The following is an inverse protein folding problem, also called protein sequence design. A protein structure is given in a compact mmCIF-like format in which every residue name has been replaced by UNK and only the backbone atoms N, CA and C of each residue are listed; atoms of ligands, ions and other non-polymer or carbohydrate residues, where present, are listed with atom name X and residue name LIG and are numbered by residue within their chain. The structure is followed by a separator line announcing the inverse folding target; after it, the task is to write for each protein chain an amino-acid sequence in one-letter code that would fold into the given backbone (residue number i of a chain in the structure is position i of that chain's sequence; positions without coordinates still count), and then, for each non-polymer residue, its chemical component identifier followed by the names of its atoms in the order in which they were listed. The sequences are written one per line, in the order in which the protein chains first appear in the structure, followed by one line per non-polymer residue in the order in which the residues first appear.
data_IF_030655659443
#
_entry.id   IF_030655659443
#
_cell.length_a   1.000
_cell.length_b   1.000
_cell.length_c   1.000
_cell.angle_alpha   90.00
_cell.angle_beta   90.00
_cell.angle_gamma   90.00
#
_symmetry.space_group_name_H-M   'P 1'
#
loop_
_entity.id
_entity.type
_entity.pdbx_description
1 polymer ?
#
# COMPACT_ATOMS: atom_id res chain seq x y z
N UNK A 1 3.37 -21.24 -6.08
CA UNK A 1 3.49 -19.95 -5.33
C UNK A 1 2.56 -19.88 -3.78
N UNK A 2 2.77 -20.10 -2.51
CA UNK A 2 1.48 -20.43 -1.58
C UNK A 2 1.41 -18.00 -1.39
N UNK A 3 -0.01 -18.14 -1.40
CA UNK A 3 -0.55 -16.78 -1.77
C UNK A 3 0.01 -16.04 0.20
N UNK A 4 -0.81 -17.07 1.00
CA UNK A 4 -0.90 -16.87 2.53
C UNK A 4 0.71 -17.90 2.76
N UNK A 5 1.07 -17.01 4.37
CA UNK A 5 1.78 -18.54 4.71
C UNK A 5 1.21 -19.52 4.94
N UNK A 6 2.38 -20.74 5.39
CA UNK A 6 1.31 -21.49 6.04
C UNK A 6 0.93 -21.44 6.94
N UNK A 7 -0.75 -22.01 7.38
CA UNK A 7 -1.23 -22.09 8.33
C UNK A 7 -2.27 -21.23 8.57
N UNK A 8 -1.71 -19.84 7.53
CA UNK A 8 -3.53 -18.94 7.27
C UNK A 8 -4.44 -19.41 7.34
N UNK A 9 -4.71 -19.85 6.20
CA UNK A 9 -6.15 -20.52 6.16
C UNK A 9 -6.17 -21.70 6.47
N UNK A 10 -7.41 -21.94 6.55
CA UNK A 10 -7.56 -23.64 7.49
C UNK A 10 -7.72 -24.73 6.05
N UNK A 11 -7.76 -25.52 6.47
CA UNK A 11 -8.12 -26.73 5.13
C UNK A 11 -9.33 -26.60 4.56
N UNK A 12 -10.39 -26.80 5.18
CA UNK A 12 -11.40 -26.18 4.67
C UNK A 12 -11.56 -25.07 3.63
N UNK A 13 -10.84 -24.01 3.90
CA UNK A 13 -11.28 -23.03 3.27
C UNK A 13 -10.14 -23.22 1.76
N UNK A 14 -9.17 -23.66 1.98
CA UNK A 14 -8.17 -23.63 1.01
C UNK A 14 -8.82 -25.23 -0.12
N UNK A 15 -9.76 -26.11 0.81
CA UNK A 15 -10.11 -27.10 -0.71
C UNK A 15 -11.30 -26.40 -0.96
N UNK A 16 -12.22 -25.54 -0.29
CA UNK A 16 -12.90 -24.41 -1.27
C UNK A 16 -12.31 -23.95 -2.06
N UNK A 17 -11.52 -22.98 -1.79
CA UNK A 17 -11.45 -21.89 -2.84
C UNK A 17 -10.44 -22.79 -4.03
N UNK A 18 -10.18 -23.92 -3.69
CA UNK A 18 -9.74 -25.56 -4.71
C UNK A 18 -10.59 -25.80 -5.42
N UNK A 19 -12.08 -25.63 -4.98
CA UNK A 19 -13.30 -26.58 -5.68
C UNK A 19 -13.90 -25.00 -6.38
N UNK A 20 -13.82 -24.07 -6.21
CA UNK A 20 -14.00 -22.75 -6.70
C UNK A 20 -13.72 -22.57 -8.15
N UNK A 21 -12.82 -23.48 -8.32
CA UNK A 21 -11.81 -22.88 -9.34
C UNK A 21 -11.24 -22.13 -9.89
N UNK A 22 -11.45 -21.14 -10.71
CA UNK A 22 -11.34 -19.90 -11.55
C UNK A 22 -10.68 -19.03 -10.03
N UNK A 23 -9.50 -18.14 -9.93
CA UNK A 23 -9.19 -17.73 -8.57
C UNK A 23 -9.81 -15.83 -9.21
N UNK A 24 -10.32 -15.49 -7.56
CA UNK A 24 -11.23 -14.15 -7.95
C UNK A 24 -10.04 -13.25 -8.30
N UNK A 25 -10.37 -12.72 -9.04
CA UNK A 25 -9.48 -11.33 -9.72
C UNK A 25 -9.44 -10.55 -8.16
N UNK A 26 -8.40 -9.98 -8.37
CA UNK A 26 -7.86 -9.21 -7.34
C UNK A 26 -8.58 -7.24 -6.92
N UNK A 27 -9.57 -7.53 -6.93
CA UNK A 27 -10.60 -6.22 -7.53
C UNK A 27 -10.09 -5.30 -6.55
N UNK A 28 -9.74 -3.75 -6.85
CA UNK A 28 -9.55 -3.26 -6.05
C UNK A 28 -10.45 -2.06 -6.84
N UNK A 29 -10.57 -0.84 -6.21
CA UNK A 29 -11.61 0.10 -6.31
C UNK A 29 -10.94 1.36 -6.99
N UNK A 30 -10.50 1.88 -7.85
CA UNK A 30 -10.01 3.31 -8.15
C UNK A 30 -10.66 4.54 -7.66
N UNK A 31 -10.10 5.78 -7.69
CA UNK A 31 -10.62 6.83 -6.84
C UNK A 31 -12.00 7.06 -7.89
N UNK A 32 -12.67 6.55 -9.07
CA UNK A 32 -14.16 6.76 -9.35
C UNK A 32 -14.74 5.16 -9.04
N UNK A 33 -14.73 4.75 -7.74
CA UNK A 33 -15.31 3.46 -7.78
C UNK A 33 -14.82 2.55 -8.92
N UNK A 34 -14.10 2.46 -9.89
CA UNK A 34 -14.07 1.66 -10.60
C UNK A 34 -13.49 0.50 -10.82
N UNK A 35 -13.48 -1.08 -11.11
CA UNK A 35 -12.98 -2.44 -10.41
C UNK A 35 -11.93 -2.05 -11.39
N UNK A 36 -10.40 -2.13 -10.91
CA UNK A 36 -9.33 -2.91 -11.40
C UNK A 36 -8.45 -4.21 -10.90
N UNK A 37 -7.89 -4.71 -11.91
CA UNK A 37 -7.77 -6.19 -11.46
C UNK A 37 -6.31 -6.09 -10.77
N UNK A 38 -5.59 -5.69 -9.60
CA UNK A 38 -4.27 -5.13 -8.63
C UNK A 38 -3.55 -6.39 -9.44
N UNK A 39 -4.18 -7.65 -9.80
CA UNK A 39 -2.50 -8.44 -10.45
C UNK A 39 -2.16 -8.22 -12.01
N UNK A 40 -2.95 -6.99 -12.55
CA UNK A 40 -2.83 -6.68 -13.80
C UNK A 40 -2.36 -5.21 -14.08
N UNK A 41 -2.82 -4.33 -13.30
CA UNK A 41 -2.71 -2.90 -13.04
C UNK A 41 -1.26 -2.93 -12.77
N UNK A 42 -1.31 -1.50 -14.10
CA UNK A 42 0.79 -1.11 -14.06
C UNK A 42 0.97 -0.58 -12.96
N UNK A 43 2.13 0.22 -12.45
CA UNK A 43 2.51 0.52 -11.04
C UNK A 43 1.65 2.28 -11.26
N UNK A 44 1.56 2.88 -12.22
CA UNK A 44 1.16 3.91 -12.61
C UNK A 44 -0.56 4.27 -12.17
N UNK A 45 -1.33 2.93 -12.72
CA UNK A 45 -2.98 2.77 -12.08
C UNK A 45 -3.06 2.57 -10.82
N UNK A 46 -1.79 1.77 -10.27
CA UNK A 46 -1.96 1.90 -8.56
C UNK A 46 -1.35 3.15 -7.86
N UNK A 47 -0.67 4.08 -8.55
CA UNK A 47 -0.34 5.23 -7.98
C UNK A 47 -1.22 5.94 -8.07
N UNK A 48 -1.94 5.85 -9.02
CA UNK A 48 -3.32 6.84 -9.65
C UNK A 48 -4.18 6.42 -8.79
N UNK A 49 -4.62 5.35 -8.36
CA UNK A 49 -5.41 5.10 -7.11
C UNK A 49 -4.45 5.29 -5.69
N UNK A 50 -3.90 5.90 -5.12
CA UNK A 50 -2.81 5.69 -3.46
C UNK A 50 -2.79 4.62 -3.55
N UNK A 51 -2.80 3.34 -3.86
CA UNK A 51 -2.22 1.81 -3.56
C UNK A 51 -0.79 1.90 -3.14
N UNK A 52 0.28 2.62 -4.01
CA UNK A 52 1.50 2.63 -4.37
C UNK A 52 1.94 4.48 -4.54
N UNK A 53 3.17 4.57 -3.35
CA UNK A 53 3.74 5.65 -3.50
C UNK A 53 5.14 5.69 -3.81
N UNK A 54 5.18 6.38 -4.97
CA UNK A 54 6.58 6.30 -5.82
C UNK A 54 7.33 7.61 -6.60
N UNK A 55 8.63 7.25 -6.47
CA UNK A 55 8.96 8.34 -7.03
C UNK A 55 10.27 9.06 -6.19
N UNK A 56 10.54 10.46 -6.82
CA UNK A 56 11.36 11.08 -5.88
C UNK A 56 10.84 11.39 -4.41
N UNK A 57 12.13 11.69 -3.25
CA UNK A 57 11.84 11.79 -1.87
C UNK A 57 10.33 13.43 -1.91
N UNK A 58 10.58 13.79 -2.90
CA UNK A 58 9.40 15.26 -2.78
C UNK A 58 8.54 14.64 -3.24
N UNK A 59 7.68 14.01 -4.79
CA UNK A 59 7.39 13.16 -4.98
C UNK A 59 6.03 12.53 -3.97
N UNK A 60 6.91 11.50 -3.72
CA UNK A 60 6.48 10.61 -2.42
C UNK A 60 5.74 11.50 -0.95
N UNK A 61 6.09 12.79 -0.70
CA UNK A 61 5.98 13.63 0.38
C UNK A 61 4.64 14.33 -0.27
N UNK A 62 4.65 14.66 -0.93
CA UNK A 62 3.65 15.23 -2.22
C UNK A 62 2.42 14.55 -2.10
N UNK A 63 2.29 13.25 -2.52
CA UNK A 63 1.45 12.44 -2.82
C UNK A 63 1.06 12.15 -1.51
N UNK A 64 1.99 11.74 -0.29
CA UNK A 64 0.98 11.07 1.29
C UNK A 64 0.64 12.52 1.63
N UNK A 65 0.62 13.62 1.38
CA UNK A 65 0.30 14.65 1.83
C UNK A 65 -1.54 15.26 1.51
N UNK A 66 -1.06 14.67 -0.12
CA UNK A 66 -2.31 14.76 -0.99
C UNK A 66 -3.70 13.62 -0.19
N UNK A 67 -3.16 12.53 -0.34
CA UNK A 67 -4.00 11.68 0.66
C UNK A 67 -4.27 12.06 1.87
N UNK A 68 -3.34 12.00 2.79
CA UNK A 68 -3.48 12.80 3.50
C UNK A 68 -4.59 13.54 3.98
N UNK A 69 -4.47 14.51 3.60
CA UNK A 69 -5.78 15.71 3.34
C UNK A 69 -7.35 15.08 2.87
N UNK A 70 -7.24 14.40 1.87
CA UNK A 70 -8.59 13.70 1.06
C UNK A 70 -8.79 12.83 2.26
N UNK A 71 -8.33 12.48 2.73
CA UNK A 71 -9.08 11.58 3.65
C UNK A 71 -9.13 12.05 5.07
N UNK A 72 -9.03 13.18 5.38
CA UNK A 72 -9.31 14.22 6.54
C UNK A 72 -8.26 13.93 7.64
N UNK A 73 -7.02 13.46 7.47
CA UNK A 73 -6.22 12.63 8.55
C UNK A 73 -6.14 11.41 8.38
N UNK A 74 -4.52 10.95 8.70
CA UNK A 74 -4.05 9.53 8.93
C UNK A 74 -3.26 9.84 10.29
N UNK A 75 -3.58 9.05 11.17
CA UNK A 75 -2.88 8.67 12.54
C UNK A 75 -1.38 8.10 12.17
N UNK A 76 -1.29 7.24 11.47
CA UNK A 76 -0.66 6.20 11.64
C UNK A 76 0.10 5.78 9.87
N UNK A 77 0.58 5.74 9.97
CA UNK A 77 1.23 5.05 8.68
C UNK A 77 2.22 3.84 8.94
N UNK A 78 1.54 2.62 8.13
CA UNK A 78 2.13 1.39 7.92
C UNK A 78 2.87 1.09 6.77
N UNK A 79 4.13 0.78 6.23
CA UNK A 79 5.19 1.16 5.21
C UNK A 79 5.44 0.06 5.13
N UNK A 80 5.11 -0.48 3.65
CA UNK A 80 6.06 -1.26 3.26
C UNK A 80 6.86 -1.19 2.22
N UNK A 81 8.10 -1.07 2.64
CA UNK A 81 9.31 -0.62 2.04
C UNK A 81 10.22 -1.55 0.96
N UNK A 82 9.34 -2.72 0.81
CA UNK A 82 9.54 -3.92 -0.58
C UNK A 82 8.87 -3.87 -1.20
N UNK A 83 8.57 -3.49 -2.45
CA UNK A 83 7.81 -3.75 -3.14
C UNK A 83 8.32 -4.21 -5.15
N UNK A 84 7.45 -5.10 -5.49
CA UNK A 84 7.38 -5.26 -7.12
C UNK A 84 9.08 -6.68 -7.37
N UNK A 85 9.73 -5.86 -8.11
CA UNK A 85 10.76 -6.33 -8.17
C UNK A 85 12.01 -5.87 -7.58
N UNK A 86 11.95 -5.20 -6.80
CA UNK A 86 13.23 -4.79 -5.53
C UNK A 86 13.87 -6.18 -5.22
N UNK A 87 14.83 -5.87 -5.30
CA UNK A 87 16.14 -6.81 -4.57
C UNK A 87 16.23 -6.47 -3.51
N UNK A 88 17.22 -7.31 -2.54
CA UNK A 88 17.55 -6.95 -0.94
C UNK A 88 18.28 -5.18 -0.97
N UNK A 89 19.34 -5.03 -1.87
CA UNK A 89 19.78 -3.83 -1.23
C UNK A 89 19.22 -3.09 -1.96
N UNK A 90 18.18 -3.01 -2.72
CA UNK A 90 17.40 -1.96 -3.54
C UNK A 90 16.23 -1.37 -2.74
N UNK A 91 16.08 -2.28 -1.84
CA UNK A 91 14.86 -2.87 -0.92
C UNK A 91 15.79 -1.78 0.44
N UNK A 92 16.97 -2.03 0.86
CA UNK A 92 17.66 -1.65 2.06
C UNK A 92 17.66 -0.23 1.52
N UNK A 93 18.56 0.24 0.64
CA UNK A 93 18.74 1.37 0.19
C UNK A 93 17.38 2.79 0.04
N UNK A 94 15.70 2.13 -0.04
CA UNK A 94 14.61 2.38 -0.62
C UNK A 94 14.34 3.10 1.18
N UNK A 95 14.34 1.78 2.13
CA UNK A 95 14.09 2.03 3.56
C UNK A 95 14.80 2.86 4.05
N UNK A 96 16.21 3.23 3.77
CA UNK A 96 16.56 4.24 4.29
C UNK A 96 16.41 5.70 3.77
N UNK A 97 16.69 5.80 2.73
CA UNK A 97 15.97 7.01 1.90
C UNK A 97 14.86 7.25 2.71
N UNK A 98 13.61 6.56 2.35
CA UNK A 98 12.41 7.00 3.26
C UNK A 98 12.53 7.76 4.98
N UNK A 99 13.72 6.67 5.14
CA UNK A 99 13.88 7.45 6.82
C UNK A 99 14.00 8.18 6.82
N UNK A 100 15.37 8.61 5.62
CA UNK A 100 15.69 10.26 5.98
C UNK A 100 15.38 11.27 5.21
N UNK A 101 14.68 11.21 3.96
CA UNK A 101 14.20 12.09 3.79
C UNK A 101 12.79 12.28 3.41
N UNK A 102 12.40 11.81 3.75
CA UNK A 102 10.29 11.60 3.20
C UNK A 102 9.23 10.97 4.81
N UNK A 103 10.20 10.62 5.73
CA UNK A 103 9.32 9.84 7.63
C UNK A 103 9.52 11.23 8.03
N UNK A 104 10.55 12.15 8.41
CA UNK A 104 10.62 13.60 9.19
C UNK A 104 10.00 14.54 8.26
N UNK A 105 9.60 14.57 7.12
CA UNK A 105 8.81 15.27 6.78
C UNK A 105 7.27 15.22 6.69
N UNK A 106 7.13 14.09 6.73
CA UNK A 106 5.48 13.48 6.94
C UNK A 106 4.76 13.36 8.38
N UNK A 107 6.39 13.30 9.37
CA UNK A 107 5.66 13.57 10.81
C UNK A 107 4.86 14.57 11.49
N UNK A 108 4.55 15.40 10.59
CA UNK A 108 3.89 16.97 11.43
C UNK A 108 2.38 16.93 10.69
N UNK A 109 2.15 15.98 9.68
CA UNK A 109 0.87 15.95 8.83
C UNK A 109 -0.07 15.47 9.64
N UNK A 110 -0.18 15.43 11.04
CA UNK A 110 -1.24 15.39 12.06
C UNK A 110 -2.10 14.00 12.09
N UNK A 111 -2.39 13.58 12.93
CA UNK A 111 -2.99 12.56 13.27
C UNK A 111 -4.94 13.74 13.23
N UNK A 112 -6.01 13.22 12.85
CA UNK A 112 -7.49 14.01 12.63
C UNK A 112 -7.13 14.45 14.27
N UNK A 113 -7.94 15.93 14.34
CA UNK A 113 -8.29 16.45 15.58
C UNK A 113 -8.98 15.73 16.77
N UNK A 114 -9.39 14.97 16.13
CA UNK A 114 -10.37 13.43 17.27
C UNK A 114 -9.26 12.51 17.72
N UNK A 115 -8.32 12.51 17.94
CA UNK A 115 -6.99 11.71 18.43
C UNK A 115 -6.02 12.47 18.92
N UNK A 116 -5.77 13.75 18.51
CA UNK A 116 -4.63 14.47 19.44
C UNK A 116 -5.15 14.85 20.43
N UNK A 117 -6.73 14.38 21.02
CA UNK A 117 -7.08 14.87 22.37
C UNK A 117 -7.16 14.02 23.44
N UNK A 118 -6.81 12.44 22.83
CA UNK A 118 -6.40 11.43 23.78
C UNK A 118 -5.28 11.31 24.30
#
# INVERSE_FOLDING_TARGET
PFINPPGYNSLAANVAAMKAGKRPKSIIADRHGRPIDAMEASVQDLMANDTVFAGTPDDVVAQLRAFNDRMGGVGHLLFFGQGGLLDHRDTVENIKLFAREVAPRIAELGAPEAIAAE
#
